data_IF_496191335279
#
_entry.id   IF_496191335279
#
_cell.length_a   1.000
_cell.length_b   1.000
_cell.length_c   1.000
_cell.angle_alpha   90.00
_cell.angle_beta   90.00
_cell.angle_gamma   90.00
#
_symmetry.space_group_name_H-M   'P 1'
#
loop_
_entity.id
_entity.type
_entity.pdbx_description
1 polymer ?
#
# COMPACT_ATOMS: atom_id res chain seq x y z
N UNK A 1 -16.58 43.02 -3.08
CA UNK A 1 -15.71 41.83 -3.65
C UNK A 1 -14.38 41.55 -3.13
N UNK A 2 -13.77 42.26 -2.47
CA UNK A 2 -12.53 41.61 -1.98
C UNK A 2 -12.76 40.84 -1.28
N UNK A 3 -14.01 41.21 0.16
CA UNK A 3 -14.11 39.98 1.27
C UNK A 3 -14.40 38.95 0.74
N UNK A 4 -14.76 38.46 -0.51
CA UNK A 4 -15.35 37.57 -1.20
C UNK A 4 -14.32 36.36 -2.05
N UNK A 5 -13.89 36.89 -2.46
CA UNK A 5 -12.10 36.50 -2.95
C UNK A 5 -11.32 36.01 -1.54
N UNK A 6 -11.32 36.47 -0.91
CA UNK A 6 -10.56 36.39 0.31
C UNK A 6 -11.10 35.06 1.24
N UNK A 7 -12.04 34.87 1.46
CA UNK A 7 -13.41 34.09 1.84
C UNK A 7 -12.75 32.35 0.97
N UNK A 8 -12.80 33.19 -0.35
CA UNK A 8 -13.00 31.33 -1.93
C UNK A 8 -11.12 31.12 -0.88
N UNK A 9 -10.44 32.09 -1.18
CA UNK A 9 -9.25 31.57 -1.15
C UNK A 9 -8.75 30.92 0.19
N UNK A 10 -9.21 31.67 1.36
CA UNK A 10 -8.95 30.61 2.23
C UNK A 10 -9.95 29.44 2.45
N UNK A 11 -10.89 28.73 1.76
CA UNK A 11 -11.88 27.58 1.75
C UNK A 11 -10.69 27.20 0.92
N UNK A 12 -10.41 27.32 -0.41
CA UNK A 12 -9.50 26.63 -1.26
C UNK A 12 -8.07 26.07 -0.41
N UNK A 13 -7.35 26.96 0.13
CA UNK A 13 -5.94 26.79 0.83
C UNK A 13 -6.47 25.05 2.29
N UNK A 14 -7.74 25.75 3.06
CA UNK A 14 -7.86 24.63 3.73
C UNK A 14 -8.64 23.74 3.33
N UNK A 15 -8.79 23.45 1.94
CA UNK A 15 -9.42 22.10 1.37
C UNK A 15 -7.98 21.66 1.00
N UNK A 16 -7.17 22.12 0.37
CA UNK A 16 -5.60 21.60 -0.28
C UNK A 16 -5.09 20.95 1.59
N UNK A 17 -4.69 21.18 2.31
CA UNK A 17 -4.54 21.03 3.66
C UNK A 17 -4.80 20.21 4.33
N UNK A 18 -6.11 20.01 4.03
CA UNK A 18 -7.26 18.97 4.35
C UNK A 18 -7.39 17.42 3.66
N UNK A 19 -6.69 17.72 2.12
CA UNK A 19 -6.64 16.64 1.43
C UNK A 19 -5.18 15.80 2.14
N UNK A 20 -4.27 17.42 2.35
CA UNK A 20 -2.75 16.47 2.23
C UNK A 20 -2.89 15.80 3.48
N UNK A 21 -3.64 16.40 4.59
CA UNK A 21 -3.38 15.68 5.87
C UNK A 21 -4.26 14.34 5.76
N UNK A 22 -5.79 14.33 4.81
CA UNK A 22 -5.98 12.98 4.42
C UNK A 22 -4.81 12.03 3.79
N UNK A 23 -3.89 12.20 3.33
CA UNK A 23 -3.10 11.25 2.21
C UNK A 23 -2.24 11.26 3.74
N UNK A 24 -1.57 11.87 4.19
CA UNK A 24 -0.37 11.41 5.36
C UNK A 24 -1.60 10.56 6.67
N UNK A 25 -2.67 10.82 6.39
CA UNK A 25 -3.07 9.89 7.80
C UNK A 25 -3.55 8.79 7.19
N UNK A 26 -3.82 8.39 5.66
CA UNK A 26 -4.28 7.05 4.99
C UNK A 26 -2.13 6.79 5.02
N UNK A 27 -1.34 6.99 4.73
CA UNK A 27 -0.21 6.69 4.83
C UNK A 27 0.49 6.17 6.06
N UNK A 28 -0.07 6.65 7.38
CA UNK A 28 0.51 6.26 8.06
C UNK A 28 -0.38 5.22 8.82
N UNK A 29 -1.60 4.91 8.53
CA UNK A 29 -3.04 3.90 8.94
C UNK A 29 -2.01 2.54 7.96
N UNK A 30 -2.17 2.87 6.83
CA UNK A 30 -1.46 2.05 5.70
C UNK A 30 -0.06 1.17 5.82
N UNK A 31 0.58 1.58 6.33
CA UNK A 31 2.35 1.15 6.32
C UNK A 31 2.85 1.21 7.96
N UNK A 32 2.42 2.57 8.37
CA UNK A 32 3.00 3.03 9.70
C UNK A 32 2.40 2.20 10.95
N UNK A 33 1.39 2.11 11.21
CA UNK A 33 0.51 1.57 11.88
C UNK A 33 0.21 0.14 11.89
N UNK A 34 1.09 -0.80 12.35
CA UNK A 34 0.73 -2.24 12.76
C UNK A 34 -0.31 -2.25 13.87
N UNK A 35 -1.47 -2.08 13.11
CA UNK A 35 -2.64 -2.73 13.62
C UNK A 35 -3.90 -2.45 12.60
N UNK A 36 -4.67 -3.38 12.65
CA UNK A 36 -5.74 -3.54 11.63
C UNK A 36 -6.65 -1.59 11.75
N UNK A 37 -6.32 -0.80 10.98
CA UNK A 37 -6.80 0.36 10.45
C UNK A 37 -7.70 0.32 9.27
N UNK A 38 -9.07 0.72 9.48
CA UNK A 38 -9.50 0.90 8.14
C UNK A 38 -9.49 2.22 7.57
N UNK A 39 -8.72 1.91 6.23
CA UNK A 39 -8.17 3.04 5.42
C UNK A 39 -9.26 3.32 4.62
N UNK A 40 -9.76 4.17 4.16
CA UNK A 40 -10.96 4.48 3.26
C UNK A 40 -10.37 4.56 1.55
N UNK A 41 -9.52 5.29 1.77
CA UNK A 41 -8.53 5.43 0.81
C UNK A 41 -7.74 4.04 0.10
N UNK A 42 -7.17 3.81 0.93
CA UNK A 42 -6.49 2.28 0.72
C UNK A 42 -8.03 1.22 -0.08
N UNK A 43 -8.94 1.55 0.62
CA UNK A 43 -9.70 0.69 0.59
C UNK A 43 -10.39 0.76 -0.90
N UNK A 44 -10.43 2.55 -1.06
CA UNK A 44 -10.87 2.34 -2.67
C UNK A 44 -10.27 2.09 -3.64
N UNK A 45 -8.51 2.32 -3.33
CA UNK A 45 -7.73 1.78 -4.35
C UNK A 45 -7.92 -0.01 -4.42
N UNK A 46 -7.51 -0.46 -3.69
CA UNK A 46 -8.02 -1.84 -3.85
C UNK A 46 -9.25 -2.06 -4.47
N UNK A 47 -10.17 -1.48 -4.17
CA UNK A 47 -11.63 -1.77 -4.67
C UNK A 47 -11.54 -1.74 -6.22
N UNK A 48 -11.11 -0.61 -6.63
CA UNK A 48 -10.91 -0.16 -7.92
C UNK A 48 -10.08 -0.91 -8.97
N UNK A 49 -8.80 -0.93 -8.44
CA UNK A 49 -7.83 -1.91 -9.07
C UNK A 49 -8.53 -3.63 -9.25
N UNK A 50 -9.02 -3.87 -8.03
CA UNK A 50 -9.76 -5.34 -8.18
C UNK A 50 -10.87 -5.60 -9.04
N UNK A 51 -11.75 -4.23 -9.71
CA UNK A 51 -12.77 -4.35 -10.23
C UNK A 51 -11.88 -4.31 -11.70
N UNK A 52 -10.85 -3.67 -12.15
CA UNK A 52 -9.86 -3.73 -13.31
C UNK A 52 -9.35 -5.08 -13.61
N UNK A 53 -9.25 -5.81 -12.62
CA UNK A 53 -8.64 -7.00 -12.68
C UNK A 53 -9.61 -7.98 -13.41
N UNK A 54 -10.69 -7.69 -12.48
CA UNK A 54 -12.11 -8.64 -13.17
C UNK A 54 -12.68 -8.46 -14.32
N UNK A 55 -12.27 -7.42 -14.76
CA UNK A 55 -12.72 -7.01 -15.66
C UNK A 55 -12.27 -7.87 -16.70
N UNK A 56 -10.31 -7.96 -17.06
CA UNK A 56 -9.90 -9.34 -17.25
C UNK A 56 -9.78 -10.46 -17.56
N UNK A 57 -10.47 -10.55 -16.11
CA UNK A 57 -11.01 -12.21 -16.16
C UNK A 57 -11.71 -12.94 -16.46
N UNK A 58 -12.99 -12.08 -16.66
CA UNK A 58 -13.91 -12.78 -17.88
C UNK A 58 -13.69 -13.26 -19.14
N UNK A 59 -12.10 -12.49 -19.75
CA UNK A 59 -11.75 -13.34 -20.70
C UNK A 59 -10.89 -14.59 -20.78
N UNK A 60 -10.81 -14.87 -19.77
CA UNK A 60 -9.89 -16.21 -19.36
C UNK A 60 -10.83 -17.90 -19.09
N UNK A 61 -10.72 -18.63 -19.70
CA UNK A 61 -11.16 -19.60 -19.69
C UNK A 61 -10.69 -20.62 -18.07
N UNK A 62 -9.33 -20.80 -17.99
CA UNK A 62 -8.80 -21.73 -17.60
C UNK A 62 -8.59 -21.18 -15.81
N UNK A 63 -8.38 -22.39 -15.03
CA UNK A 63 -8.34 -21.30 -13.23
C UNK A 63 -6.58 -21.00 -13.23
N UNK A 64 -5.64 -21.76 -13.87
CA UNK A 64 -4.35 -21.32 -14.23
C UNK A 64 -3.89 -20.21 -14.58
N UNK A 65 -4.51 -19.35 -15.49
CA UNK A 65 -4.87 -18.19 -16.35
C UNK A 65 -5.36 -16.90 -15.68
N UNK A 66 -6.54 -17.57 -15.17
CA UNK A 66 -7.18 -16.62 -13.92
C UNK A 66 -6.68 -16.45 -12.67
N UNK A 67 -5.50 -17.56 -12.07
CA UNK A 67 -4.53 -17.29 -10.95
C UNK A 67 -3.46 -16.67 -11.40
N UNK A 68 -2.67 -16.55 -12.33
CA UNK A 68 -1.60 -15.72 -13.15
C UNK A 68 -2.19 -14.11 -13.46
N UNK A 69 -2.98 -14.07 -13.88
CA UNK A 69 -3.20 -12.79 -13.94
C UNK A 69 -3.56 -12.12 -12.00
N UNK A 70 -4.18 -12.12 -11.48
CA UNK A 70 -4.67 -12.68 -10.00
C UNK A 70 -3.50 -12.42 -8.91
N UNK A 71 -1.93 -13.21 -9.21
CA UNK A 71 -0.95 -13.26 -8.81
C UNK A 71 -0.24 -11.52 -9.01
N UNK A 72 -0.93 -11.19 -9.90
CA UNK A 72 0.17 -9.35 -10.15
C UNK A 72 -0.89 -8.50 -9.26
N UNK A 73 -2.16 -8.75 -9.21
CA UNK A 73 -3.06 -8.27 -8.10
C UNK A 73 -2.64 -7.53 -7.42
N UNK A 74 -1.61 -8.28 -6.39
CA UNK A 74 -1.37 -7.63 -4.83
C UNK A 74 -0.18 -6.70 -5.02
N UNK A 75 0.71 -6.84 -5.79
CA UNK A 75 1.70 -6.24 -6.00
C UNK A 75 1.40 -4.50 -7.02
N UNK A 76 0.74 -4.86 -7.87
CA UNK A 76 0.46 -3.58 -8.56
C UNK A 76 -0.12 -2.84 -8.11
N UNK A 77 -1.16 -3.09 -7.47
CA UNK A 77 -2.00 -2.63 -6.35
C UNK A 77 -1.45 -1.54 -5.29
N UNK A 78 -0.88 -2.75 -4.69
CA UNK A 78 -0.05 -1.96 -3.61
C UNK A 78 1.65 -0.98 -3.88
N UNK A 79 1.77 -0.89 -5.31
CA UNK A 79 3.16 0.16 -5.87
C UNK A 79 2.05 1.19 -6.82
N UNK A 80 0.80 1.02 -6.73
CA UNK A 80 -0.28 2.06 -7.31
C UNK A 80 -0.24 2.94 -5.77
N UNK A 81 -0.62 2.92 -4.56
CA UNK A 81 -1.36 3.53 -3.70
C UNK A 81 -0.25 4.63 -3.76
N UNK A 82 1.11 4.90 -3.26
CA UNK A 82 2.10 5.66 -3.11
C UNK A 82 2.04 6.62 -4.38
N UNK A 83 1.92 6.24 -5.62
CA UNK A 83 1.85 6.90 -6.90
C UNK A 83 0.69 7.31 -6.54
N UNK A 84 -0.74 6.87 -6.52
CA UNK A 84 -2.27 7.64 -6.02
C UNK A 84 -1.93 8.98 -5.16
N UNK A 85 -1.40 8.53 -4.41
CA UNK A 85 -1.14 9.61 -3.19
C UNK A 85 -0.55 10.74 -3.29
N UNK A 86 0.63 10.85 -4.08
CA UNK A 86 1.84 11.80 -4.49
C UNK A 86 0.92 12.42 -5.92
N UNK A 87 -0.16 12.00 -6.40
CA UNK A 87 -0.62 12.72 -7.31
C UNK A 87 -1.92 13.45 -6.31
N UNK A 88 -2.61 12.72 -5.47
CA UNK A 88 -3.65 13.67 -4.58
C UNK A 88 -2.81 14.66 -3.93
N UNK A 89 -1.59 14.46 -3.48
CA UNK A 89 -0.72 15.94 -2.96
C UNK A 89 -0.58 16.64 -3.28
N UNK A 90 -0.05 16.16 -5.23
CA UNK A 90 0.56 17.30 -6.19
C UNK A 90 -0.64 18.09 -6.58
N UNK A 91 -2.36 17.38 -6.42
CA UNK A 91 -3.24 18.65 -6.46
C UNK A 91 -3.61 18.95 -5.99
N UNK A 92 -3.68 18.89 -4.43
CA UNK A 92 -3.65 19.48 -3.02
C UNK A 92 -3.12 20.77 -2.89
N UNK A 93 -2.26 20.21 -2.90
CA UNK A 93 -0.80 21.57 -3.55
C UNK A 93 -0.83 22.26 -4.20
N UNK A 94 -1.27 22.26 -5.59
CA UNK A 94 -1.76 23.19 -6.92
C UNK A 94 -2.56 23.96 -6.06
N UNK A 95 -4.02 23.49 -5.41
CA UNK A 95 -5.48 23.97 -4.59
C UNK A 95 -4.64 25.15 -3.78
N UNK A 96 -3.58 25.16 -3.34
CA UNK A 96 -3.33 25.87 -2.11
C UNK A 96 -1.99 27.02 -3.00
N UNK A 97 -1.44 26.62 -3.67
CA UNK A 97 -0.88 27.35 -4.51
C UNK A 97 -1.95 28.30 -4.97
N UNK A 98 -2.93 28.40 -5.96
CA UNK A 98 -3.63 28.87 -6.21
C UNK A 98 -4.47 29.71 -5.38
N UNK A 99 -4.76 29.55 -3.96
CA UNK A 99 -5.07 30.52 -3.15
C UNK A 99 -4.47 31.53 -2.63
N UNK A 100 -2.77 31.57 -2.74
CA UNK A 100 -1.33 32.32 -1.79
C UNK A 100 -1.31 33.03 -3.18
N UNK A 101 -1.48 32.80 -4.13
CA UNK A 101 -1.85 34.01 -5.54
C UNK A 101 -1.06 33.32 -6.82
N UNK A 102 -0.97 32.00 -7.15
CA UNK A 102 -0.55 31.59 -8.35
C UNK A 102 -1.81 31.96 -9.63
N UNK A 103 -1.39 33.04 -10.18
CA UNK A 103 -2.11 33.48 -11.25
C UNK A 103 -3.29 32.03 -12.60
N UNK A 104 -2.24 31.12 -12.49
CA UNK A 104 -3.29 30.00 -13.63
C UNK A 104 -3.18 28.21 -12.63
N UNK A 105 -4.33 27.79 -12.95
CA UNK A 105 -3.77 26.22 -12.54
C UNK A 105 -2.56 25.43 -13.42
N UNK A 106 -2.50 25.82 -14.74
CA UNK A 106 -0.90 24.97 -15.13
C UNK A 106 -0.07 25.59 -14.25
N UNK A 107 0.35 26.98 -14.24
CA UNK A 107 1.23 27.42 -13.28
C UNK A 107 1.27 26.67 -12.38
N UNK A 108 0.61 26.67 -11.48
CA UNK A 108 0.43 25.92 -10.07
C UNK A 108 0.47 24.40 -10.06
N UNK A 109 0.00 23.81 -10.81
CA UNK A 109 0.22 22.61 -11.39
C UNK A 109 2.00 22.16 -11.65
N UNK A 110 2.41 23.34 -12.52
CA UNK A 110 3.82 22.70 -12.52
C UNK A 110 4.63 23.64 -11.59
N UNK A 111 4.15 24.40 -10.60
CA UNK A 111 5.05 24.43 -9.57
C UNK A 111 5.34 23.39 -8.17
N UNK A 112 3.58 22.56 -8.20
CA UNK A 112 3.55 22.31 -7.65
C UNK A 112 4.29 20.57 -7.55
N UNK A 113 4.48 20.13 -9.46
CA UNK A 113 4.89 19.33 -9.43
C UNK A 113 6.54 19.18 -9.75
N UNK A 114 7.19 20.16 -9.88
CA UNK A 114 8.41 20.65 -9.47
C UNK A 114 9.04 20.60 -8.01
N UNK A 115 8.08 21.59 -6.90
CA UNK A 115 8.32 20.95 -5.69
C UNK A 115 8.43 19.55 -5.30
N UNK A 116 6.90 19.02 -5.41
CA UNK A 116 7.08 17.29 -4.82
C UNK A 116 8.07 16.67 -5.69
N UNK A 117 8.47 16.93 -6.61
CA UNK A 117 9.33 16.13 -7.60
C UNK A 117 10.77 16.61 -6.95
N UNK A 118 11.35 17.53 -6.79
CA UNK A 118 12.49 18.19 -6.47
C UNK A 118 13.18 18.72 -7.11
N UNK A 119 11.99 18.76 -8.30
CA UNK A 119 13.01 19.18 -9.40
C UNK A 119 13.32 20.42 -9.92
N UNK A 120 13.17 21.27 -9.09
CA UNK A 120 13.19 22.77 -8.99
C UNK A 120 13.39 23.54 -9.99
N UNK A 121 12.81 23.37 -10.97
CA UNK A 121 12.11 23.74 -12.44
C UNK A 121 11.56 25.50 -12.55
N UNK A 122 10.54 24.82 -11.71
CA UNK A 122 9.75 26.79 -11.24
C UNK A 122 9.55 26.40 -10.04
N UNK A 123 10.04 28.20 -9.59
CA UNK A 123 9.64 28.18 -8.52
C UNK A 123 9.57 29.92 -8.28
N UNK A 124 8.95 30.74 -7.01
CA UNK A 124 8.37 32.16 -7.07
C UNK A 124 9.05 32.50 -5.89
N UNK A 125 9.52 34.08 -6.49
CA UNK A 125 10.25 34.75 -4.96
C UNK A 125 9.41 35.61 -4.07
N UNK A 126 7.96 34.78 -3.78
CA UNK A 126 7.48 34.77 -2.46
C UNK A 126 7.52 33.72 -1.19
N UNK A 127 8.30 34.53 -0.20
CA UNK A 127 8.49 34.20 1.38
C UNK A 127 7.36 32.82 1.60
N UNK A 128 6.08 33.33 1.48
CA UNK A 128 5.08 32.09 1.56
C UNK A 128 5.00 30.97 0.36
N UNK A 129 4.95 31.31 -0.71
CA UNK A 129 4.95 30.03 -1.49
C UNK A 129 6.15 29.09 -1.77
N UNK A 130 7.33 29.90 -0.84
CA UNK A 130 8.77 29.23 -0.71
C UNK A 130 8.46 28.27 0.36
N UNK A 131 7.66 28.86 1.71
CA UNK A 131 7.51 27.92 2.71
C UNK A 131 6.77 26.85 2.19
N UNK A 132 5.50 26.98 1.39
CA UNK A 132 4.85 25.85 1.03
C UNK A 132 5.71 24.82 -0.01
N UNK A 133 6.55 25.36 -1.03
CA UNK A 133 7.39 24.31 -2.01
C UNK A 133 8.19 23.23 -1.27
N UNK A 134 8.90 23.91 0.53
CA UNK A 134 9.95 23.70 0.98
C UNK A 134 8.64 22.36 1.63
N UNK A 135 7.47 22.61 2.38
CA UNK A 135 7.23 21.56 3.10
C UNK A 135 6.21 20.43 2.06
N UNK A 136 5.85 21.14 0.71
CA UNK A 136 6.25 19.97 -0.17
C UNK A 136 6.89 18.56 -0.52
N UNK A 137 8.15 19.39 -0.71
CA UNK A 137 9.19 18.37 -1.21
C UNK A 137 9.30 18.03 0.36
N UNK A 138 9.49 18.80 1.67
CA UNK A 138 9.38 17.06 2.74
C UNK A 138 8.45 16.07 2.75
N UNK A 139 7.25 16.45 2.50
CA UNK A 139 6.30 15.43 2.59
C UNK A 139 6.46 14.06 0.83
N UNK A 140 6.89 14.96 0.08
CA UNK A 140 6.55 14.22 -1.17
C UNK A 140 7.94 12.80 -0.57
N UNK A 141 9.30 13.69 -0.30
CA UNK A 141 10.50 12.78 0.45
C UNK A 141 9.86 11.70 1.53
N UNK A 142 9.05 12.36 2.42
CA UNK A 142 8.80 11.64 3.54
C UNK A 142 7.85 10.14 2.70
N UNK A 143 6.45 10.65 1.77
CA UNK A 143 5.97 9.60 1.39
C UNK A 143 6.36 8.45 0.62
N UNK A 144 7.69 8.71 -0.28
CA UNK A 144 8.50 8.21 -0.67
C UNK A 144 9.20 7.28 0.27
N UNK A 145 9.88 7.80 0.96
CA UNK A 145 10.87 7.21 1.93
C UNK A 145 10.28 5.88 2.73
N UNK A 146 8.75 6.01 2.84
CA UNK A 146 7.93 5.20 3.30
C UNK A 146 7.60 4.33 2.54
N UNK A 147 7.48 4.41 0.94
CA UNK A 147 7.08 3.48 0.58
C UNK A 147 8.49 2.62 0.18
N UNK A 148 10.04 2.78 0.08
CA UNK A 148 10.96 2.38 0.10
C UNK A 148 10.97 1.18 1.22
N UNK A 149 10.87 1.82 2.57
CA UNK A 149 11.00 0.91 3.57
C UNK A 149 9.51 -0.43 3.89
N UNK A 150 8.68 0.04 3.31
CA UNK A 150 7.42 -1.25 3.26
C UNK A 150 7.74 -2.11 2.29
N UNK A 151 8.15 -2.16 1.15
CA UNK A 151 8.34 -3.59 0.49
C UNK A 151 9.61 -4.81 0.79
N UNK A 152 10.37 -4.07 0.92
CA UNK A 152 11.19 -4.96 1.81
C UNK A 152 10.71 -5.84 3.24
N UNK A 153 10.01 -5.29 3.98
CA UNK A 153 9.05 -5.74 5.26
C UNK A 153 8.11 -6.96 4.77
N UNK A 154 7.07 -6.55 3.74
CA UNK A 154 6.02 -7.03 2.88
C UNK A 154 6.47 -8.64 2.18
N UNK A 155 7.95 -8.17 1.60
CA UNK A 155 8.10 -9.05 0.87
C UNK A 155 8.95 -10.10 2.06
N UNK A 156 9.25 -9.55 3.30
CA UNK A 156 10.22 -10.53 4.14
C UNK A 156 8.66 -11.24 4.61
N UNK A 157 7.94 -10.47 5.14
CA UNK A 157 6.42 -11.14 5.65
C UNK A 157 6.20 -12.62 4.84
N UNK A 158 5.84 -12.40 3.49
CA UNK A 158 5.16 -12.93 2.61
C UNK A 158 6.20 -14.36 2.64
N UNK A 159 7.75 -14.13 2.44
CA UNK A 159 8.71 -14.88 2.21
C UNK A 159 8.78 -16.07 3.20
N UNK A 160 7.98 -15.54 4.47
CA UNK A 160 8.37 -16.07 6.04
C UNK A 160 7.02 -16.72 5.86
N UNK A 161 6.20 -16.44 5.50
CA UNK A 161 5.03 -17.10 5.12
C UNK A 161 4.79 -18.46 4.27
N UNK A 162 5.32 -18.01 3.29
CA UNK A 162 5.25 -19.09 2.28
C UNK A 162 6.61 -20.66 2.72
N UNK A 163 7.51 -20.07 3.14
CA UNK A 163 8.66 -20.78 3.77
C UNK A 163 7.65 -21.96 4.71
N UNK A 164 6.77 -21.48 5.59
CA UNK A 164 5.78 -22.55 6.28
C UNK A 164 4.89 -23.15 5.50
N UNK A 165 4.10 -22.73 4.82
CA UNK A 165 3.40 -23.55 3.93
C UNK A 165 4.41 -24.81 2.95
N UNK A 166 5.37 -24.24 2.48
CA UNK A 166 6.04 -25.34 1.62
C UNK A 166 6.35 -26.35 2.36
N UNK A 167 7.28 -25.84 3.89
CA UNK A 167 6.92 -27.49 4.99
C UNK A 167 5.87 -28.26 5.19
N UNK A 168 4.73 -27.31 4.97
CA UNK A 168 3.49 -27.99 5.36
C UNK A 168 2.93 -28.99 3.95
N UNK A 169 3.51 -28.57 3.16
CA UNK A 169 2.94 -29.12 1.89
C UNK A 169 3.94 -30.21 1.76
N UNK A 170 5.23 -29.95 2.00
CA UNK A 170 6.57 -31.48 2.29
C UNK A 170 5.30 -32.93 3.10
N UNK A 171 4.94 -32.41 4.24
CA UNK A 171 4.30 -33.08 5.71
C UNK A 171 3.20 -33.84 4.97
N UNK A 172 2.09 -33.25 4.67
CA UNK A 172 0.79 -33.03 4.51
C UNK A 172 0.31 -33.26 3.17
N UNK A 173 1.14 -33.04 2.01
CA UNK A 173 1.04 -33.34 0.34
C UNK A 173 0.42 -32.24 0.14
N UNK A 174 -0.21 -32.20 -1.30
CA UNK A 174 -0.98 -31.30 -2.18
C UNK A 174 -2.08 -32.29 -2.40
N UNK A 175 -3.16 -31.64 -2.44
CA UNK A 175 -3.69 -31.07 -1.26
C UNK A 175 -3.00 -31.62 0.14
N UNK A 176 -2.57 -30.74 0.85
CA UNK A 176 -2.56 -30.95 2.17
C UNK A 176 -3.86 -31.79 3.23
N UNK A 177 -3.48 -32.67 4.24
CA UNK A 177 -4.47 -33.80 4.38
C UNK A 177 -3.78 -33.34 6.12
N UNK A 178 -4.01 -33.40 7.33
CA UNK A 178 -3.80 -33.73 7.88
C UNK A 178 -4.15 -35.29 8.60
N UNK A 179 -5.01 -36.17 8.40
CA UNK A 179 -4.77 -37.74 8.40
C UNK A 179 -3.56 -38.23 7.71
N UNK A 180 -2.88 -37.76 6.44
CA UNK A 180 -2.12 -38.05 5.44
C UNK A 180 -0.82 -37.92 6.33
N UNK A 181 -0.56 -36.54 6.78
CA UNK A 181 0.54 -35.99 7.50
C UNK A 181 0.67 -37.11 9.09
N UNK A 182 -0.24 -37.31 9.67
CA UNK A 182 0.00 -38.35 10.83
C UNK A 182 0.14 -39.66 10.26
N UNK A 183 -0.16 -40.33 9.12
CA UNK A 183 0.11 -41.81 8.81
C UNK A 183 1.32 -41.50 8.30
N UNK A 184 1.81 -40.27 7.61
CA UNK A 184 3.31 -40.75 7.27
C UNK A 184 4.28 -40.39 8.80
N UNK A 185 3.78 -39.56 9.29
CA UNK A 185 4.66 -39.69 10.62
C UNK A 185 4.80 -40.46 11.35
N UNK A 186 3.17 -41.28 11.95
CA UNK A 186 3.45 -42.97 11.93
C UNK A 186 4.41 -43.79 11.60
N UNK A 187 4.08 -43.71 10.26
CA UNK A 187 5.04 -45.22 9.25
C UNK A 187 6.61 -44.89 9.40
N UNK A 188 7.56 -43.41 9.49
CA UNK A 188 8.35 -43.33 9.70
C UNK A 188 8.97 -42.99 11.33
N UNK A 189 8.20 -43.33 12.25
CA UNK A 189 8.16 -43.93 13.84
C UNK A 189 8.45 -42.47 14.36
N UNK A 190 8.39 -40.81 13.45
CA UNK A 190 8.51 -39.84 13.51
C UNK A 190 7.49 -38.69 14.93
N UNK A 191 6.75 -39.61 15.30
CA UNK A 191 5.57 -38.99 15.81
C UNK A 191 6.08 -38.25 17.15
N UNK A 192 7.43 -38.97 17.66
CA UNK A 192 7.99 -37.60 18.66
C UNK A 192 8.45 -36.51 18.12
N UNK A 193 8.30 -36.16 17.15
CA UNK A 193 8.73 -35.20 16.44
C UNK A 193 7.67 -34.28 16.08
N UNK A 194 6.61 -34.78 15.67
CA UNK A 194 5.25 -33.57 15.23
C UNK A 194 5.19 -32.76 17.11
N UNK A 195 5.72 -33.20 18.12
CA UNK A 195 5.66 -31.80 18.84
C UNK A 195 6.27 -30.63 18.75
N UNK A 196 7.46 -31.25 18.04
CA UNK A 196 8.47 -29.74 17.96
C UNK A 196 7.78 -29.03 16.64
N UNK A 197 7.11 -29.86 15.77
CA UNK A 197 6.51 -29.47 14.82
C UNK A 197 5.18 -28.16 15.10
N UNK A 198 4.44 -28.60 15.78
CA UNK A 198 3.41 -27.77 16.78
C UNK A 198 3.85 -26.84 17.45
N UNK A 199 5.00 -26.71 18.23
CA UNK A 199 5.60 -25.45 19.04
C UNK A 199 5.89 -24.60 17.71
N UNK A 200 6.59 -25.21 16.57
CA UNK A 200 7.07 -23.94 15.35
C UNK A 200 5.72 -23.36 14.41
N UNK A 201 4.46 -24.26 14.62
CA UNK A 201 3.27 -23.98 13.96
C UNK A 201 2.49 -22.59 15.08
N UNK A 202 2.84 -22.58 16.47
CA UNK A 202 2.17 -22.19 17.67
C UNK A 202 2.52 -20.51 17.18
N UNK A 203 4.26 -20.42 16.87
CA UNK A 203 5.00 -19.65 16.48
C UNK A 203 4.55 -18.75 15.44
N UNK A 204 4.51 -19.56 14.56
CA UNK A 204 4.11 -19.28 13.35
C UNK A 204 2.80 -18.82 12.85
N UNK A 205 1.45 -19.22 13.67
CA UNK A 205 0.04 -18.51 13.51
C UNK A 205 0.04 -17.64 14.30
N UNK A 206 1.33 -17.22 15.24
CA UNK A 206 1.16 -15.93 16.13
C UNK A 206 1.57 -14.53 14.98
N UNK A 207 3.11 -15.81 14.31
CA UNK A 207 3.76 -13.95 13.43
C UNK A 207 2.33 -14.06 12.25
N UNK A 208 1.79 -14.77 11.33
CA UNK A 208 1.11 -15.01 10.67
C UNK A 208 -0.21 -13.51 11.00
N UNK A 209 -1.06 -13.88 12.27
CA UNK A 209 -2.08 -13.34 13.26
C UNK A 209 -1.43 -12.07 12.84
N UNK A 210 0.01 -11.45 13.54
CA UNK A 210 0.47 -10.06 13.32
C UNK A 210 0.80 -9.39 11.99
N UNK A 211 1.30 -10.26 11.66
CA UNK A 211 1.34 -9.29 10.52
C UNK A 211 0.49 -9.29 9.24
N UNK A 212 -0.63 -10.16 8.96
CA UNK A 212 -1.50 -10.33 8.04
C UNK A 212 -2.73 -9.26 8.71
N UNK A 213 -2.73 -8.53 10.49
CA UNK A 213 -3.57 -7.53 10.59
C UNK A 213 -2.75 -6.27 10.65
N UNK A 214 -1.81 -6.18 10.56
CA UNK A 214 -0.81 -4.75 10.59
C UNK A 214 -0.43 -4.46 9.05
N UNK A 215 -0.50 -5.88 8.38
CA UNK A 215 -0.40 -5.49 6.49
C UNK A 215 -1.76 -6.15 5.80
N UNK A 216 -2.49 -5.81 5.92
CA UNK A 216 -3.57 -6.17 5.44
C UNK A 216 -3.61 -6.82 3.63
N UNK A 217 -2.09 -6.11 2.95
CA UNK A 217 -2.01 -6.22 1.92
C UNK A 217 -1.69 -7.49 1.56
N UNK A 218 -1.03 -8.15 2.52
CA UNK A 218 -0.53 -9.51 2.40
C UNK A 218 -2.00 -10.62 1.84
N UNK A 219 -2.94 -10.39 2.33
CA UNK A 219 -3.65 -11.10 2.54
C UNK A 219 -4.45 -11.27 0.47
N UNK A 220 -3.88 -10.45 -0.01
CA UNK A 220 -4.23 -10.54 -1.27
C UNK A 220 -2.86 -11.02 -1.98
N UNK A 221 -1.81 -11.66 -1.95
CA UNK A 221 -0.56 -12.45 -1.63
C UNK A 221 -1.05 -13.78 -2.24
N UNK A 222 -0.94 -14.22 -3.27
CA UNK A 222 -1.26 -15.82 -3.68
C UNK A 222 0.05 -16.53 -3.41
N UNK A 223 -0.12 -17.56 -3.05
CA UNK A 223 1.26 -18.59 -3.19
C UNK A 223 1.72 -18.92 -4.58
N UNK A 224 2.80 -19.10 -3.80
CA UNK A 224 3.91 -19.37 -5.11
C UNK A 224 3.37 -20.62 -6.17
N UNK A 225 2.64 -21.83 -5.05
CA UNK A 225 2.05 -22.84 -5.88
C UNK A 225 0.74 -23.45 -5.47
N UNK A 226 -0.19 -23.09 -6.73
CA UNK A 226 -1.50 -22.89 -6.42
C UNK A 226 -1.84 -24.42 -6.21
#
# INVERSE_FOLDING_TARGET
MWIIELVIRLLMFAAGVVIVLGVLTSAIRSFVLARSARDSLTSLVFRVSRNLFEMNLRKQATYSDRDRVMAMFAPLTLISLPIIWLIIVWLGYAVMYIAIGVNTLQRALILSGSSLLTLGIANEDNFGLMLLEFSEAVIGLILIAILIAYLPTMYAAFSSREKQVTLLEVRAGSPPSAADMLIRAHSIQGLAVMHGVFITWEEWFAEVEETHTSLPALVFFRSTKP
#
